data_IF_443367844545
#
_entry.id   IF_443367844545
#
_cell.length_a   1.000
_cell.length_b   1.000
_cell.length_c   1.000
_cell.angle_alpha   90.00
_cell.angle_beta   90.00
_cell.angle_gamma   90.00
#
_symmetry.space_group_name_H-M   'P 1'
#
loop_
_entity.id
_entity.type
_entity.pdbx_description
1 polymer ?
#
# COMPACT_ATOMS: atom_id res chain seq x y z
N UNK A 1 -37.22 -0.87 4.97
CA UNK A 1 -36.18 -0.61 5.53
C UNK A 1 -35.18 -0.83 3.99
N UNK A 2 -34.55 1.34 4.04
CA UNK A 2 -33.66 1.30 3.09
C UNK A 2 -32.70 0.07 2.85
N UNK A 3 -32.76 -1.21 1.96
CA UNK A 3 -31.22 -1.91 1.84
C UNK A 3 -30.48 -1.33 1.53
N UNK A 4 -29.05 -1.46 2.19
CA UNK A 4 -27.89 -1.12 1.12
C UNK A 4 -27.37 -2.37 1.57
N UNK A 5 -26.38 -1.80 0.41
CA UNK A 5 -25.16 -2.80 -0.17
C UNK A 5 -24.03 -3.43 0.74
N UNK A 6 -23.72 -4.19 1.21
CA UNK A 6 -22.47 -4.06 1.95
C UNK A 6 -21.38 -4.33 1.52
N UNK A 7 -20.27 -3.92 1.76
CA UNK A 7 -18.95 -3.70 1.78
C UNK A 7 -17.86 -4.56 2.64
N UNK A 8 -16.95 -4.96 2.17
CA UNK A 8 -15.92 -5.54 3.09
C UNK A 8 -14.31 -4.60 2.87
N UNK A 9 -13.96 -3.72 3.36
CA UNK A 9 -12.43 -2.97 3.49
C UNK A 9 -11.76 -3.53 4.40
N UNK A 10 -10.52 -3.81 3.75
CA UNK A 10 -9.01 -4.44 4.08
C UNK A 10 -8.24 -2.83 4.22
N UNK A 11 -8.53 -1.80 5.41
CA UNK A 11 -7.45 -0.63 5.36
C UNK A 11 -6.61 -1.26 5.72
N UNK A 12 -5.02 -0.98 4.91
CA UNK A 12 -4.06 -1.50 4.91
C UNK A 12 -3.02 0.20 5.45
N UNK A 13 -3.31 1.40 5.32
CA UNK A 13 -2.83 2.03 5.71
C UNK A 13 -3.92 3.19 6.06
N UNK A 14 -3.95 3.99 7.47
CA UNK A 14 -2.66 4.41 8.36
C UNK A 14 -2.33 3.36 9.28
N UNK A 15 -3.47 2.33 9.37
CA UNK A 15 -3.69 1.23 10.88
C UNK A 15 -4.58 0.18 9.97
N UNK A 16 -4.06 -1.07 10.17
CA UNK A 16 -4.37 -2.43 9.95
C UNK A 16 -6.06 -2.47 10.44
N UNK A 17 -7.29 -2.72 9.30
CA UNK A 17 -8.12 -2.91 9.84
C UNK A 17 -9.05 -3.84 8.74
N UNK A 18 -10.47 -4.84 9.39
CA UNK A 18 -11.34 -5.73 8.24
C UNK A 18 -12.37 -4.58 8.67
N UNK A 19 -13.44 -3.82 7.80
CA UNK A 19 -14.11 -3.38 8.20
C UNK A 19 -15.63 -4.22 7.20
N UNK A 20 -16.74 -4.06 8.01
CA UNK A 20 -18.13 -3.88 6.86
C UNK A 20 -18.48 -2.46 6.50
N UNK A 21 -18.82 -2.02 5.78
CA UNK A 21 -19.46 -1.01 5.38
C UNK A 21 -20.51 -1.11 4.60
N UNK A 22 -21.87 -0.52 4.72
CA UNK A 22 -22.96 0.27 4.11
C UNK A 22 -22.56 1.52 3.17
N UNK A 23 -21.50 1.97 3.22
CA UNK A 23 -20.85 3.00 2.30
C UNK A 23 -20.07 2.25 1.08
N UNK A 24 -20.24 2.87 -0.24
CA UNK A 24 -19.40 2.62 -1.39
C UNK A 24 -18.01 3.40 -1.16
N UNK A 25 -17.27 2.62 -2.19
CA UNK A 25 -15.81 3.47 -1.97
C UNK A 25 -15.82 4.64 -1.66
N UNK A 26 -15.92 5.56 -2.23
CA UNK A 26 -16.00 6.83 -2.67
C UNK A 26 -16.33 7.56 -1.40
N UNK A 27 -17.82 7.01 -1.09
CA UNK A 27 -18.16 7.61 0.57
C UNK A 27 -17.66 6.81 1.78
N UNK A 28 -16.65 5.87 2.05
CA UNK A 28 -15.89 5.09 2.46
C UNK A 28 -14.66 5.95 2.72
N UNK A 29 -14.12 6.44 1.59
CA UNK A 29 -12.88 7.29 1.69
C UNK A 29 -13.08 8.80 2.72
N UNK A 30 -14.20 9.85 2.31
CA UNK A 30 -14.64 10.32 2.69
C UNK A 30 -14.92 10.81 4.17
N UNK A 31 -15.63 9.52 4.24
CA UNK A 31 -16.05 8.87 6.18
C UNK A 31 -14.13 9.37 6.96
N UNK A 32 -13.14 8.82 6.67
CA UNK A 32 -11.82 8.90 7.28
C UNK A 32 -10.95 10.15 7.02
N UNK A 33 -11.38 10.84 5.98
CA UNK A 33 -11.03 11.81 5.76
C UNK A 33 -11.63 13.35 6.25
N UNK A 34 -13.13 12.99 6.38
CA UNK A 34 -13.98 14.21 6.92
C UNK A 34 -14.66 13.46 8.19
N UNK A 35 -15.43 13.06 7.75
CA UNK A 35 -17.09 12.55 8.13
C UNK A 35 -16.64 11.99 9.85
N UNK A 36 -15.78 11.68 10.31
CA UNK A 36 -15.30 10.55 11.69
C UNK A 36 -15.11 11.47 13.02
N UNK A 37 -15.85 10.90 14.05
CA UNK A 37 -14.82 11.84 15.38
C UNK A 37 -13.46 11.12 15.52
N UNK A 38 -12.94 10.16 15.12
CA UNK A 38 -11.61 10.06 14.71
C UNK A 38 -10.73 10.50 13.62
N UNK A 39 -10.13 12.06 13.80
CA UNK A 39 -10.05 12.47 12.90
C UNK A 39 -8.94 12.22 12.33
N UNK A 40 -8.20 11.89 11.13
CA UNK A 40 -7.29 11.36 10.19
C UNK A 40 -6.81 12.31 9.28
N UNK A 41 -5.75 13.04 9.29
CA UNK A 41 -5.56 14.07 8.18
C UNK A 41 -4.47 13.50 7.18
N UNK A 42 -4.54 12.07 6.54
CA UNK A 42 -3.34 11.60 5.42
C UNK A 42 -3.97 10.64 4.70
N UNK A 43 -3.48 10.25 4.31
CA UNK A 43 -3.56 9.17 3.11
C UNK A 43 -3.82 8.18 3.77
N UNK A 44 -4.80 7.33 2.54
CA UNK A 44 -5.69 5.96 3.60
C UNK A 44 -5.09 5.13 2.10
N UNK A 45 -5.08 4.01 2.32
CA UNK A 45 -4.93 2.69 1.18
C UNK A 45 -5.75 1.95 2.12
N UNK A 46 -7.01 1.49 1.32
CA UNK A 46 -7.72 0.02 1.45
C UNK A 46 -7.81 -0.61 0.01
N UNK A 47 -8.39 -2.33 0.26
CA UNK A 47 -8.76 -2.94 -0.64
C UNK A 47 -9.96 -2.86 -0.13
N UNK A 48 -10.87 -3.35 -1.58
CA UNK A 48 -12.17 -4.15 -1.55
C UNK A 48 -12.25 -6.09 -1.10
N UNK A 49 -12.61 -6.68 -0.71
CA UNK A 49 -12.92 -8.16 -0.63
C UNK A 49 -13.82 -8.43 -1.00
N UNK A 50 -13.84 -9.94 -1.93
CA UNK A 50 -15.15 -10.15 -1.91
C UNK A 50 -15.95 -10.92 -0.18
N UNK A 51 -17.28 -9.77 -0.56
CA UNK A 51 -18.68 -9.97 0.44
C UNK A 51 -18.50 -11.35 0.98
N UNK A 52 -18.59 -12.36 0.18
CA UNK A 52 -18.69 -13.77 0.53
C UNK A 52 -17.60 -14.11 0.81
N UNK A 53 -16.64 -13.54 0.96
CA UNK A 53 -14.93 -14.11 1.77
C UNK A 53 -15.11 -14.56 3.15
N UNK A 54 -14.53 -16.03 3.63
CA UNK A 54 -14.52 -16.04 5.14
C UNK A 54 -13.33 -17.13 5.36
N UNK A 55 -12.67 -16.50 6.32
CA UNK A 55 -11.55 -17.37 7.06
C UNK A 55 -12.12 -17.44 8.97
N UNK A 56 -11.40 -18.43 9.69
CA UNK A 56 -11.95 -18.88 10.82
C UNK A 56 -11.15 -17.76 11.91
N UNK A 57 -10.20 -16.78 11.88
CA UNK A 57 -9.65 -15.77 13.03
C UNK A 57 -10.72 -14.35 12.21
N UNK A 58 -10.70 -14.43 11.20
CA UNK A 58 -11.54 -13.33 10.80
C UNK A 58 -13.55 -13.45 10.88
N UNK A 59 -13.68 -13.27 12.20
CA UNK A 59 -15.14 -13.53 12.73
C UNK A 59 -16.45 -12.82 12.06
N UNK A 60 -16.68 -13.00 10.55
CA UNK A 60 -17.03 -11.88 9.69
C UNK A 60 -18.58 -12.27 9.82
N UNK A 61 -18.51 -13.28 9.76
CA UNK A 61 -20.64 -13.27 9.84
C UNK A 61 -21.06 -12.81 11.21
N UNK A 62 -20.40 -12.83 12.69
CA UNK A 62 -20.44 -12.22 13.62
C UNK A 62 -20.83 -10.80 13.58
N UNK A 63 -19.44 -10.19 12.57
CA UNK A 63 -19.70 -8.93 12.26
C UNK A 63 -21.04 -8.17 11.51
N UNK A 64 -21.47 -9.26 10.37
CA UNK A 64 -22.43 -9.05 9.80
C UNK A 64 -23.46 -8.79 10.71
N UNK A 65 -24.09 -9.76 11.85
CA UNK A 65 -25.05 -9.38 12.30
C UNK A 65 -25.28 -7.83 13.06
N UNK A 66 -23.92 -6.98 12.85
CA UNK A 66 -23.97 -5.90 13.36
C UNK A 66 -24.02 -4.50 12.57
N UNK A 67 -24.09 -5.23 11.19
CA UNK A 67 -24.12 -4.32 9.90
C UNK A 67 -25.22 -3.92 9.42
N UNK A 68 -26.02 -3.20 10.49
CA UNK A 68 -27.48 -2.60 10.35
C UNK A 68 -27.50 -1.33 10.08
N UNK A 69 -28.47 -0.53 9.38
CA UNK A 69 -28.75 0.37 9.37
C UNK A 69 -29.24 1.32 10.82
N UNK A 70 -29.00 2.88 10.69
CA UNK A 70 -29.10 3.27 11.84
C UNK A 70 -30.98 3.59 12.15
N UNK A 71 -31.37 3.55 13.43
CA UNK A 71 -32.64 3.92 13.39
C UNK A 71 -33.26 5.18 12.53
N UNK A 72 -32.62 6.16 12.20
CA UNK A 72 -32.57 7.23 11.54
C UNK A 72 -32.53 6.71 9.85
N UNK A 73 -32.69 6.01 9.80
CA UNK A 73 -32.14 5.34 8.14
C UNK A 73 -31.26 5.13 7.31
N UNK A 74 -29.84 6.13 8.23
CA UNK A 74 -28.76 6.35 7.41
C UNK A 74 -27.84 4.97 7.88
N UNK A 75 -27.11 4.69 6.44
CA UNK A 75 -25.93 3.55 6.56
C UNK A 75 -25.31 3.44 7.48
N UNK A 76 -25.08 2.35 7.62
CA UNK A 76 -24.02 1.63 9.14
C UNK A 76 -22.43 2.13 8.04
N UNK A 77 -22.35 3.30 8.56
CA UNK A 77 -20.62 3.71 7.90
C UNK A 77 -19.71 2.39 8.20
N UNK A 78 -19.23 2.24 9.24
CA UNK A 78 -18.20 1.05 9.95
C UNK A 78 -18.65 0.03 11.09
N UNK A 79 -17.95 -1.17 10.76
CA UNK A 79 -18.32 -2.32 11.01
C UNK A 79 -17.43 -3.16 11.62
N UNK A 80 -16.42 -2.75 12.62
CA UNK A 80 -15.41 -3.68 12.36
C UNK A 80 -15.64 -5.28 12.88
N UNK A 81 -14.17 -5.73 12.23
CA UNK A 81 -14.53 -7.44 12.35
C UNK A 81 -13.16 -7.77 12.41
N UNK A 82 -11.98 -7.33 13.00
CA UNK A 82 -10.81 -7.41 12.93
C UNK A 82 -9.95 -5.87 12.95
N UNK A 83 -9.03 -5.67 13.60
CA UNK A 83 -8.18 -4.62 13.88
C UNK A 83 -6.29 -4.94 13.83
N UNK A 84 -5.93 -6.06 13.66
CA UNK A 84 -4.91 -6.82 13.74
C UNK A 84 -4.69 -7.66 12.86
N UNK A 85 -3.51 -8.29 12.15
CA UNK A 85 -3.06 -9.11 11.22
C UNK A 85 -4.22 -9.38 10.33
N UNK A 86 -4.67 -8.81 9.93
CA UNK A 86 -5.90 -8.80 8.87
C UNK A 86 -5.39 -9.25 7.43
N UNK A 87 -4.25 -8.67 6.64
CA UNK A 87 -3.96 -8.63 6.17
C UNK A 87 -3.05 -10.85 6.31
N UNK A 88 -2.78 -10.96 7.19
CA UNK A 88 -2.03 -12.65 7.78
C UNK A 88 -2.83 -12.93 7.25
N UNK A 89 -4.79 -13.28 7.52
CA UNK A 89 -5.72 -13.76 7.19
C UNK A 89 -6.88 -13.67 6.38
N UNK A 90 -6.46 -12.55 5.00
CA UNK A 90 -7.31 -12.40 3.68
C UNK A 90 -5.98 -13.14 3.29
N UNK A 91 -6.90 -14.37 2.20
CA UNK A 91 -6.09 -15.05 1.06
C UNK A 91 -6.49 -13.76 0.08
N UNK A 92 -5.27 -13.73 -0.67
CA UNK A 92 -4.94 -13.24 -2.02
C UNK A 92 -5.81 -12.98 -3.01
N UNK A 93 -6.66 -13.65 -3.32
CA UNK A 93 -7.34 -14.05 -4.38
C UNK A 93 -8.72 -13.17 -3.84
N UNK A 94 -8.72 -13.23 -2.47
CA UNK A 94 -9.64 -12.45 -2.46
C UNK A 94 -10.47 -11.07 -2.58
N UNK A 95 -8.91 -10.84 -2.43
CA UNK A 95 -8.84 -8.65 -2.90
C UNK A 95 -8.88 -8.48 -4.14
N UNK A 96 -10.24 -7.74 -4.64
CA UNK A 96 -10.71 -7.21 -5.52
C UNK A 96 -10.32 -6.03 -6.14
N UNK A 97 -10.29 -5.33 -5.36
CA UNK A 97 -9.79 -3.51 -6.05
C UNK A 97 -9.66 -2.98 -5.08
N UNK A 98 -7.97 -2.07 -5.40
CA UNK A 98 -7.76 -1.16 -4.45
C UNK A 98 -7.98 0.16 -4.12
N UNK A 99 -7.42 0.92 -3.66
CA UNK A 99 -7.93 2.31 -3.33
C UNK A 99 -7.24 2.84 -2.81
N UNK A 100 -6.50 4.20 -3.56
CA UNK A 100 -5.56 4.94 -2.96
C UNK A 100 -6.48 6.37 -2.51
N UNK A 101 -6.74 6.67 -1.41
CA UNK A 101 -7.27 8.19 -0.65
C UNK A 101 -6.41 8.69 -0.33
N UNK A 102 -6.84 10.13 -1.14
CA UNK A 102 -5.77 12.07 -0.62
C UNK A 102 -6.51 12.03 0.75
N UNK A 103 -6.10 13.47 1.47
CA UNK A 103 -6.16 13.54 2.39
C UNK A 103 -7.63 14.08 2.48
N UNK A 104 -7.46 14.65 1.29
CA UNK A 104 -8.68 15.45 0.66
C UNK A 104 -10.23 14.90 0.31
N UNK A 105 -9.72 13.85 0.77
CA UNK A 105 -11.14 12.69 0.01
C UNK A 105 -11.07 12.52 -1.06
N UNK A 106 -10.32 12.81 -1.90
CA UNK A 106 -10.02 12.11 -3.15
C UNK A 106 -9.80 11.05 -3.71
N UNK A 107 -9.63 10.24 -4.33
CA UNK A 107 -9.39 8.61 -4.49
C UNK A 107 -9.26 8.04 -5.64
N UNK A 108 -7.98 7.77 -6.02
CA UNK A 108 -7.55 6.54 -7.42
C UNK A 108 -8.36 4.77 -6.96
N UNK A 109 -9.17 4.36 -7.68
CA UNK A 109 -9.03 3.43 -8.10
C UNK A 109 -8.64 2.28 -8.54
N UNK A 110 -7.82 1.44 -8.80
CA UNK A 110 -7.01 0.73 -9.14
C UNK A 110 -7.32 -0.97 -9.47
N UNK A 111 -7.33 -2.06 -10.56
CA UNK A 111 -7.68 -2.82 -10.64
C UNK A 111 -6.83 -3.55 -10.82
N UNK A 112 -7.00 -5.08 -10.76
CA UNK A 112 -6.23 -6.25 -10.80
C UNK A 112 -4.85 -5.81 -12.32
N UNK A 113 -4.18 -6.08 -12.57
CA UNK A 113 -3.30 -6.48 -13.68
C UNK A 113 -2.44 -7.13 -13.82
N UNK A 114 -1.51 -7.39 -14.85
CA UNK A 114 -0.61 -8.25 -15.10
C UNK A 114 0.49 -7.62 -14.91
N UNK A 115 1.53 -7.99 -13.63
CA UNK A 115 2.86 -7.91 -13.48
C UNK A 115 3.72 -8.49 -14.89
N UNK A 116 5.04 -7.41 -15.50
CA UNK A 116 5.42 -7.75 -16.10
C UNK A 116 7.14 -7.86 -15.42
N UNK A 117 7.79 -9.21 -15.21
CA UNK A 117 8.90 -9.29 -14.69
C UNK A 117 9.91 -8.90 -15.86
N UNK A 118 11.11 -7.44 -15.26
CA UNK A 118 12.01 -7.18 -16.29
C UNK A 118 12.92 -7.90 -16.07
N UNK A 119 13.53 -8.13 -18.03
CA UNK A 119 14.39 -9.09 -17.90
C UNK A 119 15.56 -8.94 -17.35
N UNK A 120 15.85 -7.35 -17.25
CA UNK A 120 17.19 -7.21 -16.42
C UNK A 120 16.86 -5.61 -14.94
N UNK A 121 17.38 -5.85 -14.66
CA UNK A 121 17.27 -5.13 -13.19
C UNK A 121 18.71 -4.05 -13.51
N UNK A 122 18.25 -2.90 -13.80
CA UNK A 122 19.25 -1.54 -13.99
C UNK A 122 19.66 -0.70 -12.68
N UNK A 123 20.25 -1.91 -12.04
CA UNK A 123 20.82 -0.84 -10.27
C UNK A 123 19.80 -1.53 -9.24
N UNK A 124 19.48 -0.59 -8.43
CA UNK A 124 18.86 -0.76 -6.96
C UNK A 124 16.95 -0.31 -6.61
N UNK A 125 16.30 -0.78 -6.78
CA UNK A 125 14.82 -0.24 -6.42
C UNK A 125 14.75 -0.24 -5.03
N UNK A 126 13.80 0.82 -4.90
CA UNK A 126 13.36 1.39 -3.31
C UNK A 126 11.77 0.59 -3.25
N UNK A 127 11.64 -0.23 -2.30
CA UNK A 127 10.28 -0.92 -1.88
C UNK A 127 9.94 0.53 -0.24
N UNK A 128 8.75 0.19 -0.64
CA UNK A 128 8.17 0.73 0.56
C UNK A 128 6.83 -0.77 1.14
N UNK A 129 7.62 -1.07 2.22
CA UNK A 129 6.21 -1.79 2.21
C UNK A 129 5.24 -1.21 3.29
N UNK A 130 4.13 -1.63 3.04
CA UNK A 130 3.03 -1.13 3.24
C UNK A 130 2.13 -2.01 4.82
N UNK A 131 2.00 -3.33 4.24
CA UNK A 131 1.36 -4.10 5.99
C UNK A 131 1.98 -5.57 5.42
N UNK A 132 2.39 -6.26 6.27
CA UNK A 132 1.92 -5.99 7.93
C UNK A 132 3.78 -5.08 8.20
N UNK A 133 4.61 -5.20 7.39
CA UNK A 133 6.37 -4.25 7.67
C UNK A 133 5.45 -2.94 6.96
N UNK A 134 6.34 -1.81 7.92
CA UNK A 134 5.98 -0.77 7.23
C UNK A 134 7.55 0.26 7.27
N UNK A 135 8.51 -0.48 6.50
CA UNK A 135 9.89 0.42 6.29
C UNK A 135 10.06 0.86 5.10
N UNK A 136 11.19 1.11 4.79
CA UNK A 136 11.54 1.31 3.38
C UNK A 136 12.77 0.61 3.05
N UNK A 137 13.38 0.20 1.81
CA UNK A 137 14.32 -1.22 1.60
C UNK A 137 15.12 -0.25 0.49
N UNK A 138 16.22 -0.61 0.03
CA UNK A 138 16.89 -0.63 -1.12
C UNK A 138 17.34 -2.13 -1.59
N UNK A 139 16.82 -2.72 -2.73
CA UNK A 139 17.17 -3.81 -3.30
C UNK A 139 17.46 -4.10 -4.34
N UNK A 140 18.10 -5.19 -4.91
CA UNK A 140 18.68 -5.95 -6.00
C UNK A 140 17.34 -6.76 -6.77
N UNK A 141 16.53 -7.07 -6.20
CA UNK A 141 15.16 -7.60 -6.27
C UNK A 141 14.24 -6.88 -6.84
N UNK A 142 13.86 -7.51 -8.05
CA UNK A 142 12.31 -6.58 -9.14
C UNK A 142 11.23 -7.01 -7.59
N UNK A 143 9.89 -6.48 -8.03
CA UNK A 143 8.76 -6.53 -7.53
C UNK A 143 8.51 -7.86 -7.23
N UNK A 144 8.49 -8.98 -7.48
CA UNK A 144 7.96 -10.25 -7.83
C UNK A 144 9.45 -11.05 -6.52
N UNK A 145 10.71 -11.06 -7.02
CA UNK A 145 11.48 -11.73 -6.11
C UNK A 145 11.66 -11.07 -4.62
N UNK A 146 10.97 -10.02 -5.15
CA UNK A 146 11.04 -9.12 -3.43
C UNK A 146 9.79 -9.31 -2.38
N UNK A 147 9.11 -9.48 -3.15
CA UNK A 147 8.00 -10.43 -2.32
C UNK A 147 8.28 -11.68 -1.64
N UNK A 148 8.93 -12.86 -2.95
CA UNK A 148 9.32 -13.93 -2.27
C UNK A 148 10.15 -13.98 -1.57
N UNK A 149 11.33 -13.46 -1.65
CA UNK A 149 12.12 -12.73 -0.49
C UNK A 149 11.57 -13.19 1.20
N UNK A 150 10.79 -12.30 1.36
CA UNK A 150 9.92 -12.31 2.79
C UNK A 150 8.69 -12.81 2.98
N UNK A 151 8.07 -13.84 1.62
CA UNK A 151 7.02 -14.60 1.65
C UNK A 151 7.80 -16.69 2.02
N UNK A 152 8.73 -16.13 1.55
CA UNK A 152 9.40 -17.65 1.39
C UNK A 152 9.92 -18.41 2.42
N UNK A 153 9.44 -17.91 3.46
CA UNK A 153 10.14 -18.29 4.61
C UNK A 153 11.93 -18.04 5.16
N UNK A 154 11.58 -17.16 5.00
CA UNK A 154 13.22 -16.73 5.47
C UNK A 154 13.44 -16.98 7.06
N UNK A 155 14.43 -17.67 7.63
CA UNK A 155 14.24 -17.65 8.66
C UNK A 155 14.35 -16.48 10.02
N UNK A 156 14.84 -15.21 9.57
CA UNK A 156 14.99 -14.01 10.26
C UNK A 156 14.19 -12.70 9.86
N UNK A 157 13.25 -12.95 8.42
CA UNK A 157 12.69 -11.63 8.06
C UNK A 157 11.41 -12.58 7.12
N UNK A 158 10.64 -12.63 7.29
CA UNK A 158 9.62 -13.77 6.93
C UNK A 158 8.28 -13.22 7.85
N UNK A 159 7.49 -13.08 6.70
CA UNK A 159 5.84 -12.41 6.91
C UNK A 159 5.04 -13.51 5.55
N UNK A 160 3.74 -13.91 6.71
CA UNK A 160 3.36 -14.24 5.93
C UNK A 160 2.44 -14.33 4.51
N UNK A 161 2.55 -12.75 4.67
CA UNK A 161 1.97 -12.28 3.63
C UNK A 161 2.31 -10.90 3.32
N UNK A 162 2.66 -9.89 1.90
CA UNK A 162 3.23 -8.70 2.21
C UNK A 162 2.45 -8.00 0.87
N UNK A 163 2.30 -6.61 1.54
CA UNK A 163 1.86 -5.46 0.67
C UNK A 163 2.72 -4.52 0.60
N UNK A 164 2.97 -4.05 -0.74
CA UNK A 164 4.11 -3.36 -0.65
C UNK A 164 4.06 -2.63 -1.97
N UNK A 165 4.82 -1.51 -2.40
CA UNK A 165 5.18 -0.57 -3.38
C UNK A 165 6.60 -0.42 -3.91
N UNK A 166 6.73 0.02 -5.94
CA UNK A 166 7.96 0.26 -5.58
C UNK A 166 7.72 1.75 -6.37
N UNK A 167 9.31 2.44 -5.62
CA UNK A 167 9.32 3.73 -5.82
C UNK A 167 10.04 4.27 -6.61
N UNK A 168 9.82 4.99 -7.65
CA UNK A 168 9.99 5.72 -8.77
C UNK A 168 11.57 6.18 -7.96
N UNK A 169 13.10 5.71 -8.80
CA UNK A 169 14.03 5.77 -8.22
C UNK A 169 15.39 5.94 -9.60
N UNK A 170 15.71 6.97 -9.85
CA UNK A 170 16.91 7.15 -10.61
C UNK A 170 18.64 7.10 -10.20
N UNK A 171 19.24 6.10 -9.93
CA UNK A 171 20.25 5.64 -9.15
C UNK A 171 20.83 6.50 -9.60
N UNK A 172 21.61 6.48 -11.01
CA UNK A 172 22.58 7.54 -11.82
C UNK A 172 22.40 9.36 -11.14
N UNK A 173 21.20 9.66 -11.58
CA UNK A 173 20.69 11.03 -11.30
C UNK A 173 21.03 11.53 -9.78
N UNK A 174 20.75 10.19 -8.97
CA UNK A 174 21.19 10.81 -7.66
C UNK A 174 22.25 10.45 -7.51
N UNK A 175 23.01 9.89 -7.63
CA UNK A 175 24.40 10.13 -7.08
C UNK A 175 24.86 11.21 -7.91
N UNK A 176 24.54 11.56 -9.50
CA UNK A 176 25.28 12.99 -9.71
C UNK A 176 24.65 14.00 -8.72
N UNK A 177 23.57 14.07 -8.94
CA UNK A 177 22.99 15.38 -8.61
C UNK A 177 23.70 15.42 -6.84
N UNK A 178 24.17 14.41 -5.80
CA UNK A 178 24.52 14.54 -4.29
C UNK A 178 25.99 14.69 -4.76
N UNK A 179 26.98 14.67 -5.52
CA UNK A 179 27.97 14.69 -5.81
C UNK A 179 28.06 16.20 -5.92
N UNK A 180 27.54 16.95 -6.88
CA UNK A 180 27.41 18.62 -6.97
C UNK A 180 26.68 18.99 -6.04
N UNK A 181 25.53 18.64 -5.50
CA UNK A 181 25.02 19.12 -4.55
C UNK A 181 25.01 18.29 -3.49
N UNK A 182 25.68 17.90 -1.70
CA UNK A 182 25.58 17.22 -0.93
C UNK A 182 24.07 17.22 0.06
N UNK A 183 23.61 18.79 -0.20
CA UNK A 183 22.62 19.46 0.73
C UNK A 183 21.41 19.53 -0.23
N UNK A 184 21.30 18.88 -1.59
CA UNK A 184 19.53 18.59 -2.08
C UNK A 184 19.13 17.62 -1.13
N UNK A 185 17.81 17.79 -1.27
CA UNK A 185 16.86 16.78 -0.84
C UNK A 185 17.00 15.32 -1.81
N UNK A 186 16.77 14.75 -0.30
CA UNK A 186 16.37 12.75 -0.92
C UNK A 186 15.54 13.01 -1.97
N UNK A 187 15.72 12.24 -2.66
CA UNK A 187 14.16 11.94 -4.05
C UNK A 187 13.16 10.92 -2.91
N UNK A 188 13.76 10.25 -1.81
CA UNK A 188 12.33 9.43 -0.82
C UNK A 188 12.16 10.46 0.38
N UNK A 189 10.96 10.60 0.63
CA UNK A 189 10.53 11.21 2.13
C UNK A 189 11.15 10.50 3.05
N UNK A 190 11.74 11.12 4.00
CA UNK A 190 12.36 10.70 5.32
C UNK A 190 13.88 9.85 5.47
N UNK A 191 14.06 9.81 4.37
CA UNK A 191 15.66 9.83 3.98
C UNK A 191 16.43 10.72 4.07
N UNK A 192 17.59 10.62 4.78
CA UNK A 192 19.07 11.85 4.34
C UNK A 192 19.70 11.35 3.39
N UNK A 193 19.55 12.36 2.43
CA UNK A 193 21.02 12.01 1.03
C UNK A 193 22.19 11.26 1.31
N UNK A 194 22.78 11.86 1.98
CA UNK A 194 23.84 10.38 2.65
C UNK A 194 24.22 9.66 3.12
N UNK A 195 22.64 9.47 3.48
CA UNK A 195 22.41 8.39 4.12
C UNK A 195 21.83 7.00 3.04
N UNK A 196 20.77 7.40 2.25
CA UNK A 196 20.98 6.84 0.71
C UNK A 196 22.10 6.74 0.01
N UNK A 197 23.11 7.44 -0.05
CA UNK A 197 24.16 7.12 -0.73
C UNK A 197 24.99 6.15 0.05
N UNK A 198 24.97 6.33 1.35
CA UNK A 198 25.97 5.42 1.79
C UNK A 198 25.44 3.70 2.29
N UNK A 199 24.16 3.86 1.79
CA UNK A 199 23.29 2.39 1.77
C UNK A 199 23.76 1.71 0.29
N UNK A 200 23.32 2.90 -0.79
CA UNK A 200 24.14 2.37 -2.10
C UNK A 200 25.01 1.75 -2.36
N UNK A 201 26.40 2.36 -1.75
CA UNK A 201 27.73 2.04 -1.52
C UNK A 201 28.09 0.76 -0.98
N UNK A 202 27.27 0.71 0.27
CA UNK A 202 26.86 -0.63 0.95
C UNK A 202 27.07 -1.76 0.05
N UNK A 203 25.66 -1.89 -0.47
CA UNK A 203 25.34 -2.46 -0.91
C UNK A 203 25.85 -2.93 -2.28
N UNK A 204 26.93 -1.92 -2.98
CA UNK A 204 27.82 -1.66 -3.96
C UNK A 204 28.92 -2.97 -3.73
N UNK A 205 29.56 -2.77 -2.13
CA UNK A 205 30.45 -3.43 -1.75
C UNK A 205 30.27 -5.37 -1.53
N UNK A 206 28.70 -5.42 -1.12
CA UNK A 206 27.92 -6.34 -0.91
C UNK A 206 27.60 -7.09 -2.10
N UNK A 207 28.32 -7.90 -2.63
CA UNK A 207 27.42 -8.61 -4.14
C UNK A 207 26.05 -9.54 -3.68
N UNK A 208 26.47 -9.98 -2.12
CA UNK A 208 25.46 -10.98 -1.91
C UNK A 208 24.72 -10.64 -1.38
N UNK A 209 24.15 -9.48 -1.11
CA UNK A 209 23.11 -8.69 -0.05
C UNK A 209 22.32 -8.23 -1.23
N UNK A 210 21.57 -8.62 -1.33
CA UNK A 210 19.74 -8.96 -1.62
C UNK A 210 19.11 -7.64 -1.27
N UNK A 211 19.03 -7.28 -0.15
CA UNK A 211 17.90 -6.50 0.48
C UNK A 211 18.86 -5.42 1.59
N UNK A 212 18.84 -4.24 1.67
CA UNK A 212 19.64 -3.55 2.57
C UNK A 212 18.32 -2.19 3.28
N UNK A 213 17.74 -2.03 4.69
CA UNK A 213 16.44 -1.53 5.17
C UNK A 213 17.36 -0.02 5.11
N UNK A 214 16.77 1.07 4.56
CA UNK A 214 16.89 2.77 4.59
C UNK A 214 16.36 3.01 5.91
N UNK A 215 15.03 3.12 6.25
CA UNK A 215 14.20 3.23 7.18
C UNK A 215 13.15 2.58 8.00
N UNK A 216 13.58 2.76 9.54
CA UNK A 216 12.79 1.60 10.37
C UNK A 216 11.21 2.18 10.32
N UNK A 217 10.85 3.13 9.97
CA UNK A 217 9.36 3.68 9.58
C UNK A 217 9.13 4.46 8.10
N UNK A 218 7.88 3.96 7.17
CA UNK A 218 8.30 4.29 6.53
C UNK A 218 7.35 5.71 6.63
N UNK A 219 7.16 6.99 5.62
CA UNK A 219 6.36 8.05 6.01
C UNK A 219 5.54 8.31 4.93
N UNK A 220 4.98 7.03 4.60
CA UNK A 220 3.96 7.02 3.48
C UNK A 220 2.56 7.87 3.50
N UNK A 221 2.24 8.85 4.31
CA UNK A 221 1.31 9.72 4.93
C UNK A 221 2.35 11.53 4.01
N UNK A 222 3.21 11.26 3.77
CA UNK A 222 3.82 12.84 3.40
C UNK A 222 5.03 12.36 2.25
N UNK A 223 4.94 10.95 1.45
CA UNK A 223 5.37 10.92 0.63
C UNK A 223 4.01 10.82 -0.67
N UNK A 224 4.59 11.38 -1.50
CA UNK A 224 3.37 11.78 -3.21
C UNK A 224 3.04 10.66 -3.44
N UNK A 225 2.17 10.18 -4.29
CA UNK A 225 1.87 9.18 -4.81
C UNK A 225 2.11 9.27 -6.16
N UNK A 226 2.73 10.28 -6.60
CA UNK A 226 3.53 10.51 -7.97
C UNK A 226 4.67 9.56 -7.93
N UNK A 227 5.04 9.31 -7.08
CA UNK A 227 6.47 8.29 -6.80
C UNK A 227 6.23 6.87 -6.77
N UNK A 228 5.49 6.19 -6.87
CA UNK A 228 4.76 5.55 -7.25
C UNK A 228 5.14 4.61 -8.44
N UNK A 229 5.78 3.69 -8.95
CA UNK A 229 6.14 3.40 -9.94
C UNK A 229 5.77 1.97 -10.55
N UNK A 230 5.14 1.50 -11.49
CA UNK A 230 4.97 0.12 -11.89
C UNK A 230 3.24 0.11 -11.15
N UNK A 231 3.70 0.10 -9.67
CA UNK A 231 1.96 -0.54 -9.05
C UNK A 231 2.42 -0.85 -8.00
N UNK A 232 1.68 -1.47 -7.16
CA UNK A 232 1.36 -2.39 -5.42
C UNK A 232 0.97 -3.40 -5.83
N UNK A 233 1.51 -4.33 -4.60
CA UNK A 233 1.81 -5.78 -4.98
C UNK A 233 1.55 -6.00 -3.66
N UNK A 234 0.13 -7.55 -3.79
CA UNK A 234 0.13 -8.18 -2.38
C UNK A 234 0.84 -9.59 -3.07
N UNK A 235 1.61 -10.32 -2.27
CA UNK A 235 1.91 -11.35 -2.51
C UNK A 235 2.26 -12.38 -0.78
N UNK A 236 1.67 -13.52 -1.24
CA UNK A 236 2.38 -14.97 0.03
C UNK A 236 3.10 -15.63 -0.34
N UNK A 237 3.27 -16.66 0.13
CA UNK A 237 3.96 -17.95 -0.44
C UNK A 237 3.76 -18.49 -1.84
N UNK A 238 2.55 -18.36 -2.18
CA UNK A 238 1.91 -19.11 -3.20
C UNK A 238 1.11 -18.34 -4.26
N UNK A 239 1.01 -17.39 -4.11
CA UNK A 239 -0.23 -16.24 -4.56
C UNK A 239 0.87 -14.73 -4.63
N UNK A 240 0.46 -14.52 -5.96
CA UNK A 240 0.68 -12.76 -6.08
C UNK A 240 -0.66 -12.19 -6.67
N UNK A 241 -0.57 -10.47 -6.29
CA UNK A 241 -1.78 -10.54 -7.04
C UNK A 241 -1.27 -8.78 -7.36
N UNK A 242 -1.55 -8.06 -8.41
CA UNK A 242 -0.63 -7.07 -8.68
C UNK A 242 -1.94 -5.31 -9.29
N UNK A 243 -1.34 -4.80 -8.69
CA UNK A 243 -2.39 -3.34 -8.92
C UNK A 243 -1.39 -2.64 -9.83
N UNK A 244 -1.49 -2.64 -11.57
CA UNK A 244 -0.58 -1.48 -11.81
C UNK A 244 -1.32 0.00 -11.41
N UNK A 245 0.23 0.91 -11.26
CA UNK A 245 -0.13 2.68 -11.21
C UNK A 245 -0.71 2.77 -12.72
N UNK A 246 -1.64 3.58 -13.09
CA UNK A 246 -1.77 3.76 -14.39
C UNK A 246 -0.58 5.75 -14.23
N UNK A 247 -0.30 5.88 -15.93
CA UNK A 247 0.36 6.66 -16.08
C UNK A 247 0.04 8.00 -15.32
N UNK A 248 1.06 8.99 -14.90
CA UNK A 248 0.34 10.55 -14.76
C UNK A 248 -0.24 11.32 -15.00
N UNK A 249 -0.10 11.38 -16.67
CA UNK A 249 -1.10 11.74 -17.56
C UNK A 249 -2.74 11.41 -17.75
N UNK A 250 -2.44 9.78 -17.62
CA UNK A 250 -3.79 9.09 -17.66
C UNK A 250 -4.55 9.66 -16.22
N UNK A 251 -3.90 9.48 -15.28
CA UNK A 251 -4.42 9.98 -13.91
C UNK A 251 -4.86 11.55 -14.15
N UNK A 252 -4.51 12.38 -14.83
CA UNK A 252 -4.58 14.01 -14.83
C UNK A 252 -5.22 13.77 -15.65
N UNK A 253 -6.29 13.12 -16.62
CA UNK A 253 -6.69 13.36 -17.61
C UNK A 253 -8.21 12.58 -17.13
N UNK A 254 -8.21 11.57 -16.73
CA UNK A 254 -9.14 10.50 -15.76
C UNK A 254 -9.80 11.06 -14.74
N UNK A 255 -8.75 11.41 -13.96
CA UNK A 255 -8.94 11.67 -12.54
C UNK A 255 -7.88 12.92 -11.76
N UNK A 256 -8.39 14.18 -12.76
CA UNK A 256 -8.11 15.62 -11.98
C UNK A 256 -7.50 15.56 -10.43
N UNK A 257 -9.17 15.72 -10.11
CA UNK A 257 -9.27 15.71 -8.18
C UNK A 257 -8.60 15.20 -7.65
N UNK A 258 -8.13 13.76 -8.37
CA UNK A 258 -7.14 13.21 -7.01
C UNK A 258 -5.21 13.34 -7.82
N UNK A 259 -5.37 13.65 -8.93
CA UNK A 259 -3.85 13.95 -9.74
C UNK A 259 -3.43 15.33 -8.83
N UNK A 260 -4.68 16.47 -8.96
CA UNK A 260 -4.26 17.43 -7.71
C UNK A 260 -3.99 17.36 -6.17
N UNK A 261 -4.00 16.51 -5.26
CA UNK A 261 -3.88 15.76 -4.37
C UNK A 261 -3.31 15.27 -3.93
N UNK A 262 -1.86 14.30 -5.15
CA UNK A 262 -1.49 13.21 -4.81
C UNK A 262 0.08 13.44 -4.41
#
# INVERSE_FOLDING_TARGET
MQQYESHMYMVLYPTEALILSQLPPKDFVVRYSYGSTSYYEGKMIFAELDINYRDPFLLIDQAMKGLVAHPDGRPKATQYVAGYRVLEHVEIDAIQTLYLGNPDGTFLELQEGPYVQPEKLKGFNIFVEVSPLHMISLSRLDMHDYGKYFTGGHPLLSVPRLFYMLMNFDLANFMDRFQQNPFAPSPIVGIHPAKLRDAILDMESKPDSLSKGLAMHNVLARQSYRSITRGLMFMDTKNEKFFPMPSLEQIEEENYPFYKGM
#
